data_IF_886914319187
#
_entry.id   IF_886914319187
#
_cell.length_a   1.000
_cell.length_b   1.000
_cell.length_c   1.000
_cell.angle_alpha   90.00
_cell.angle_beta   90.00
_cell.angle_gamma   90.00
#
_symmetry.space_group_name_H-M   'P 1'
#
loop_
_entity.id
_entity.type
_entity.pdbx_description
1 polymer ?
#
# COMPACT_ATOMS: atom_id res chain seq x y z
N UNK A 1 17.51 -75.41 -7.05
CA UNK A 1 16.90 -74.45 -8.40
C UNK A 1 16.51 -73.19 -7.84
N UNK A 2 16.87 -72.19 -8.65
CA UNK A 2 16.52 -70.69 -7.99
C UNK A 2 15.35 -70.13 -9.32
N UNK A 3 14.73 -69.65 -8.38
CA UNK A 3 13.59 -68.61 -9.59
C UNK A 3 13.46 -67.19 -8.23
N UNK A 4 14.11 -66.27 -8.51
CA UNK A 4 13.62 -65.08 -8.49
C UNK A 4 12.24 -64.34 -8.19
N UNK A 5 11.38 -63.78 -7.54
CA UNK A 5 10.47 -63.01 -8.04
C UNK A 5 10.32 -61.73 -7.74
N UNK A 6 10.66 -60.69 -7.72
CA UNK A 6 10.50 -59.17 -8.31
C UNK A 6 10.24 -58.22 -6.78
N UNK A 7 11.71 -57.88 -6.42
CA UNK A 7 11.69 -56.51 -6.30
C UNK A 7 11.05 -55.20 -7.21
N UNK A 8 9.84 -54.34 -7.17
CA UNK A 8 10.02 -53.28 -7.47
C UNK A 8 9.27 -52.36 -6.55
N UNK A 9 10.01 -52.05 -5.53
CA UNK A 9 9.71 -50.53 -4.72
C UNK A 9 10.36 -49.81 -5.60
N UNK A 10 9.21 -48.97 -6.52
CA UNK A 10 9.28 -47.46 -7.18
C UNK A 10 8.99 -46.35 -6.08
N UNK A 11 10.05 -45.81 -5.38
CA UNK A 11 9.91 -44.45 -4.79
C UNK A 11 10.07 -43.61 -6.04
N UNK A 12 8.47 -42.91 -6.22
CA UNK A 12 8.59 -41.56 -6.91
C UNK A 12 9.09 -40.57 -5.97
N UNK A 13 10.34 -39.86 -6.26
CA UNK A 13 10.85 -39.17 -6.01
C UNK A 13 9.83 -38.32 -6.24
N UNK A 14 9.03 -37.66 -5.52
CA UNK A 14 8.34 -36.13 -5.84
C UNK A 14 9.36 -35.03 -5.87
N UNK A 15 10.02 -35.16 -6.99
CA UNK A 15 10.85 -33.55 -7.69
C UNK A 15 9.40 -32.13 -7.39
N UNK A 16 8.93 -31.50 -6.23
CA UNK A 16 8.75 -31.04 -6.06
C UNK A 16 9.61 -29.75 -6.74
N UNK A 17 8.94 -28.67 -7.59
CA UNK A 17 9.17 -27.54 -8.31
C UNK A 17 9.57 -27.02 -7.40
N UNK A 18 11.20 -26.83 -6.90
CA UNK A 18 11.57 -25.36 -6.11
C UNK A 18 11.47 -23.96 -6.63
N UNK A 19 10.03 -23.83 -7.08
CA UNK A 19 9.56 -22.07 -7.37
C UNK A 19 11.03 -21.56 -6.95
N UNK A 20 12.02 -21.35 -7.89
CA UNK A 20 12.58 -20.40 -7.57
C UNK A 20 12.37 -19.47 -6.52
N UNK A 21 12.95 -19.20 -5.74
CA UNK A 21 12.76 -18.64 -3.91
C UNK A 21 13.65 -17.20 -4.32
N UNK A 22 12.14 -16.12 -3.94
CA UNK A 22 13.15 -14.86 -4.12
C UNK A 22 14.38 -14.58 -2.97
N UNK A 23 15.69 -14.45 -3.79
CA UNK A 23 16.84 -13.88 -3.23
C UNK A 23 16.32 -12.83 -2.35
N UNK A 24 17.45 -11.85 -0.93
CA UNK A 24 17.11 -10.91 -0.55
C UNK A 24 17.56 -9.82 -1.41
N UNK A 25 18.56 -10.31 -2.52
CA UNK A 25 18.41 -8.79 -3.15
C UNK A 25 17.25 -8.77 -4.51
N UNK A 26 16.70 -9.72 -4.72
CA UNK A 26 15.38 -9.42 -5.24
C UNK A 26 14.11 -9.08 -4.65
N UNK A 27 14.21 -9.06 -3.06
CA UNK A 27 13.63 -8.33 -2.24
C UNK A 27 13.86 -6.76 -1.98
N UNK A 28 15.27 -6.43 -1.85
CA UNK A 28 15.37 -5.32 -1.79
C UNK A 28 15.28 -4.84 -3.04
N UNK A 29 15.29 -4.93 -4.46
CA UNK A 29 14.66 -4.81 -5.93
C UNK A 29 13.38 -4.19 -5.71
N UNK A 30 12.59 -5.48 -5.67
CA UNK A 30 11.34 -4.88 -5.33
C UNK A 30 10.54 -3.63 -4.62
N UNK A 31 11.27 -3.60 -3.18
CA UNK A 31 11.11 -2.85 -2.05
C UNK A 31 11.54 -1.20 -3.06
N UNK A 32 12.70 -1.15 -3.81
CA UNK A 32 13.09 -0.45 -4.28
C UNK A 32 12.80 0.14 -5.59
N UNK A 33 11.69 -0.78 -5.91
CA UNK A 33 10.44 0.02 -7.21
C UNK A 33 9.57 0.02 -6.49
N UNK A 34 9.14 -0.15 -5.79
CA UNK A 34 7.65 0.45 -4.87
C UNK A 34 8.10 1.82 -4.49
N UNK A 35 9.26 2.12 -3.43
CA UNK A 35 10.29 3.79 -3.61
C UNK A 35 10.33 4.64 -4.75
N UNK A 36 10.79 3.73 -6.14
CA UNK A 36 10.41 4.74 -7.24
C UNK A 36 9.19 4.93 -7.67
N UNK A 37 8.75 4.39 -7.51
CA UNK A 37 6.81 4.49 -7.81
C UNK A 37 6.21 5.80 -7.01
N UNK A 38 6.54 5.46 -6.03
CA UNK A 38 6.41 6.40 -5.10
C UNK A 38 6.79 7.95 -5.06
N UNK A 39 7.94 7.80 -5.21
CA UNK A 39 8.56 8.82 -5.59
C UNK A 39 7.96 9.40 -6.67
N UNK A 40 7.58 9.21 -7.75
CA UNK A 40 6.99 9.37 -9.56
C UNK A 40 5.46 10.12 -8.94
N UNK A 41 5.13 9.62 -8.16
CA UNK A 41 3.60 9.96 -7.72
C UNK A 41 3.56 11.65 -6.96
N UNK A 42 5.12 11.86 -6.12
CA UNK A 42 5.17 13.28 -5.11
C UNK A 42 4.53 14.38 -6.53
N UNK A 43 5.44 14.60 -7.70
CA UNK A 43 4.71 15.51 -8.78
C UNK A 43 3.86 15.67 -8.90
N UNK A 44 3.09 14.68 -9.32
CA UNK A 44 1.57 14.78 -9.55
C UNK A 44 0.79 15.27 -8.46
N UNK A 45 1.17 15.06 -6.87
CA UNK A 45 0.32 14.95 -5.45
C UNK A 45 0.69 16.74 -5.24
N UNK A 46 1.87 17.14 -5.50
CA UNK A 46 2.69 19.10 -5.70
C UNK A 46 1.57 19.45 -6.45
N UNK A 47 1.54 19.17 -7.68
CA UNK A 47 0.54 19.95 -8.78
C UNK A 47 -0.63 19.83 -8.25
N UNK A 48 -1.51 19.11 -7.10
CA UNK A 48 -2.95 19.44 -7.02
C UNK A 48 -3.25 21.06 -6.59
N UNK A 49 -4.05 21.41 -6.55
CA UNK A 49 -4.60 23.06 -6.64
C UNK A 49 -6.42 22.78 -6.34
N UNK A 50 -6.83 23.95 -5.48
CA UNK A 50 -8.00 24.07 -5.32
C UNK A 50 -8.62 23.98 -6.70
N UNK A 51 -8.17 24.84 -7.93
CA UNK A 51 -8.72 25.06 -9.29
C UNK A 51 -8.95 23.38 -9.52
N UNK A 52 -7.92 22.47 -9.83
CA UNK A 52 -8.06 21.25 -10.36
C UNK A 52 -8.78 20.22 -9.62
N UNK A 53 -8.86 20.41 -8.22
CA UNK A 53 -9.81 19.52 -7.58
C UNK A 53 -11.11 18.69 -7.83
N UNK A 54 -12.12 20.10 -8.22
CA UNK A 54 -12.70 19.53 -9.03
C UNK A 54 -12.80 18.52 -10.18
N UNK A 55 -12.00 18.57 -11.01
CA UNK A 55 -12.02 17.76 -12.35
C UNK A 55 -11.61 16.63 -11.92
N UNK A 56 -11.28 15.86 -10.82
CA UNK A 56 -11.64 14.80 -10.54
C UNK A 56 -13.17 13.95 -11.40
N UNK A 57 -13.91 15.04 -10.43
CA UNK A 57 -15.55 14.71 -10.87
C UNK A 57 -15.44 14.47 -12.57
N UNK A 58 -15.02 14.94 -13.87
CA UNK A 58 -14.93 14.25 -15.29
C UNK A 58 -13.86 13.60 -15.19
N UNK A 59 -13.04 13.41 -14.61
CA UNK A 59 -11.64 11.92 -14.62
C UNK A 59 -10.86 13.13 -15.57
N UNK A 60 -10.10 14.41 -14.84
CA UNK A 60 -9.30 15.10 -15.33
C UNK A 60 -8.51 15.68 -14.45
N UNK A 61 -7.28 16.20 -14.50
CA UNK A 61 -6.40 17.15 -13.36
C UNK A 61 -5.92 16.40 -12.64
N UNK A 62 -5.11 16.31 -11.67
CA UNK A 62 -4.06 15.40 -11.21
C UNK A 62 -4.38 14.24 -10.36
N UNK A 63 -5.51 14.13 -10.20
CA UNK A 63 -6.12 12.95 -9.50
C UNK A 63 -6.26 11.55 -9.69
N UNK A 64 -6.72 11.43 -10.94
CA UNK A 64 -6.89 10.27 -11.87
C UNK A 64 -5.17 9.90 -12.11
N UNK A 65 -4.22 10.19 -12.20
CA UNK A 65 -3.10 10.29 -12.42
C UNK A 65 -2.36 9.65 -10.75
N UNK A 66 -2.65 10.23 -9.81
CA UNK A 66 -2.44 10.05 -8.30
C UNK A 66 -3.09 8.78 -8.29
N UNK A 67 -4.61 8.04 -8.42
CA UNK A 67 -5.18 6.99 -8.67
C UNK A 67 -4.61 5.64 -9.14
N UNK A 68 -4.30 5.88 -10.69
CA UNK A 68 -3.68 5.26 -11.45
C UNK A 68 -2.01 4.69 -10.60
N UNK A 69 -1.14 5.67 -10.27
CA UNK A 69 -0.04 5.21 -9.88
C UNK A 69 -0.05 4.88 -8.19
N UNK A 70 -1.40 4.99 -7.85
CA UNK A 70 -1.21 4.34 -6.44
C UNK A 70 -1.84 2.99 -7.00
N UNK A 71 -3.06 2.59 -7.70
CA UNK A 71 -2.91 0.85 -8.31
C UNK A 71 -1.60 0.29 -8.88
N UNK A 72 -0.67 1.12 -9.82
CA UNK A 72 -0.09 0.09 -9.95
C UNK A 72 1.06 0.09 -8.78
N UNK A 73 1.27 0.88 -8.04
CA UNK A 73 1.73 0.33 -6.73
C UNK A 73 1.44 -0.86 -6.16
N UNK A 74 -0.65 -0.74 -5.72
CA UNK A 74 -0.77 -1.92 -5.74
C UNK A 74 -0.51 -3.06 -6.41
N UNK A 75 -0.85 -3.15 -7.42
CA UNK A 75 -0.56 -4.50 -8.51
C UNK A 75 0.80 -4.48 -8.09
N UNK A 76 2.05 -3.97 -8.26
CA UNK A 76 3.50 -4.53 -8.07
C UNK A 76 3.61 -4.75 -6.59
N UNK A 77 3.23 -4.33 -5.83
CA UNK A 77 3.38 -5.06 -4.35
C UNK A 77 2.56 -6.14 -4.08
N UNK A 78 1.38 -6.66 -4.59
CA UNK A 78 0.75 -7.89 -4.47
C UNK A 78 1.25 -8.85 -5.52
N UNK A 79 2.50 -8.52 -6.65
CA UNK A 79 3.19 -9.22 -7.41
C UNK A 79 4.36 -9.49 -5.99
N UNK A 80 5.12 -8.89 -5.68
CA UNK A 80 6.10 -8.46 -5.06
C UNK A 80 5.40 -9.35 -3.40
N UNK A 81 4.47 -9.68 -2.92
CA UNK A 81 3.69 -10.59 -1.82
C UNK A 81 3.71 -12.05 -2.41
N UNK A 82 3.16 -11.89 -3.33
CA UNK A 82 3.27 -13.70 -4.28
C UNK A 82 4.58 -14.14 -4.26
N UNK A 83 5.78 -13.35 -4.32
CA UNK A 83 6.80 -14.00 -4.89
C UNK A 83 7.77 -14.29 -3.64
N UNK A 84 7.23 -13.21 -2.68
CA UNK A 84 7.69 -13.62 -1.16
C UNK A 84 7.25 -14.72 -0.24
N UNK A 85 6.60 -15.36 -0.99
CA UNK A 85 5.60 -16.68 -0.16
C UNK A 85 6.24 -17.95 -0.17
N UNK A 86 6.63 -18.21 1.06
CA UNK A 86 7.81 -19.65 1.23
C UNK A 86 9.42 -18.96 1.19
N UNK A 87 9.48 -17.66 0.96
CA UNK A 87 10.87 -17.37 1.54
C UNK A 87 11.72 -17.73 2.81
N UNK A 88 12.91 -18.35 2.36
CA UNK A 88 13.44 -18.79 3.49
C UNK A 88 13.85 -17.45 4.70
N UNK A 89 14.13 -17.78 5.89
CA UNK A 89 14.71 -16.79 6.55
C UNK A 89 15.94 -16.12 6.70
N UNK A 90 15.77 -15.35 6.65
CA UNK A 90 17.08 -14.08 6.06
C UNK A 90 18.01 -14.15 7.74
N UNK A 91 19.04 -15.16 7.34
CA UNK A 91 20.26 -14.80 8.64
C UNK A 91 20.28 -13.22 8.76
N UNK A 92 20.85 -13.10 9.87
CA UNK A 92 21.53 -11.68 10.40
C UNK A 92 22.75 -11.30 9.53
N UNK A 93 22.96 -10.51 8.82
CA UNK A 93 24.29 -9.68 8.11
C UNK A 93 24.11 -8.67 7.59
N UNK A 94 24.40 -8.54 6.14
CA UNK A 94 24.55 -7.92 5.18
C UNK A 94 23.17 -7.68 4.28
N UNK A 95 22.68 -8.99 4.21
CA UNK A 95 21.11 -9.04 3.45
C UNK A 95 19.90 -8.24 4.25
N UNK A 96 20.17 -8.74 5.60
CA UNK A 96 19.16 -8.61 6.62
C UNK A 96 18.95 -6.53 6.73
N UNK A 97 20.14 -6.15 6.76
CA UNK A 97 20.65 -5.13 6.36
C UNK A 97 19.92 -4.20 5.36
N UNK A 98 20.44 -4.55 3.93
CA UNK A 98 20.12 -4.30 3.35
C UNK A 98 18.60 -4.18 2.55
N UNK A 99 17.83 -5.72 3.30
CA UNK A 99 16.40 -5.97 3.24
C UNK A 99 15.74 -4.24 4.32
N UNK A 100 16.16 -4.07 5.78
CA UNK A 100 15.76 -2.89 6.77
C UNK A 100 15.96 -2.04 5.99
N UNK A 101 17.41 -1.39 5.25
CA UNK A 101 17.52 -0.30 4.66
C UNK A 101 16.76 0.20 3.74
N UNK A 102 15.98 -0.40 2.88
CA UNK A 102 15.42 -0.64 1.56
C UNK A 102 14.07 -0.34 1.86
N UNK A 103 13.22 -1.26 2.95
CA UNK A 103 11.85 -0.79 3.50
C UNK A 103 12.16 0.58 4.24
N UNK A 104 13.09 0.67 5.27
CA UNK A 104 13.19 2.03 5.71
C UNK A 104 12.94 3.42 4.91
N UNK A 105 13.76 3.11 3.54
CA UNK A 105 13.63 4.13 2.16
C UNK A 105 12.70 4.07 1.96
N UNK A 106 11.87 3.56 1.66
CA UNK A 106 10.37 3.01 1.27
C UNK A 106 9.60 4.16 1.99
N UNK A 107 9.36 3.26 3.51
CA UNK A 107 8.83 4.08 4.60
C UNK A 107 9.19 5.55 4.24
N UNK A 108 10.04 6.16 4.08
CA UNK A 108 10.35 7.88 4.52
C UNK A 108 10.17 8.39 2.84
N UNK A 109 9.93 7.54 2.00
CA UNK A 109 9.70 8.16 0.69
C UNK A 109 8.15 8.66 0.43
N UNK A 110 7.58 7.13 0.56
CA UNK A 110 6.16 6.69 0.79
C UNK A 110 5.13 8.15 2.13
N UNK A 111 6.10 8.36 2.78
CA UNK A 111 5.58 9.05 3.59
C UNK A 111 5.20 10.17 3.25
N UNK A 112 6.49 11.02 2.97
CA UNK A 112 6.70 12.05 2.06
C UNK A 112 5.04 12.53 1.17
N UNK A 113 6.12 11.35 0.07
CA UNK A 113 3.51 11.83 -0.76
C UNK A 113 2.91 11.73 -0.01
N UNK A 114 1.80 10.56 1.11
CA UNK A 114 1.20 11.11 2.04
C UNK A 114 1.13 12.17 2.87
N UNK A 115 2.31 12.73 3.61
CA UNK A 115 2.23 13.99 3.84
C UNK A 115 1.75 15.09 3.07
N UNK A 116 1.93 15.14 1.56
CA UNK A 116 1.35 16.08 0.91
C UNK A 116 -0.21 15.82 0.42
N UNK A 117 -0.20 14.48 0.40
CA UNK A 117 -1.93 14.24 -0.18
C UNK A 117 -2.75 14.40 1.49
N UNK A 118 -1.96 14.54 2.81
CA UNK A 118 -2.54 15.36 3.69
C UNK A 118 -2.63 16.82 3.22
N UNK A 119 -1.63 17.37 3.45
CA UNK A 119 -1.50 18.82 3.22
C UNK A 119 -2.81 19.40 2.23
N UNK A 120 -2.79 18.16 1.10
CA UNK A 120 -3.66 19.11 -0.24
C UNK A 120 -5.26 18.67 0.51
N UNK A 121 -5.55 17.26 1.14
CA UNK A 121 -6.86 17.15 1.40
C UNK A 121 -7.65 18.36 1.99
N UNK A 122 -6.84 19.57 2.90
CA UNK A 122 -6.95 20.65 3.35
C UNK A 122 -7.73 21.77 2.72
N UNK A 123 -7.46 21.42 1.32
CA UNK A 123 -7.88 22.43 -0.13
C UNK A 123 -9.21 22.28 0.07
N UNK A 124 -9.97 20.51 -0.05
CA UNK A 124 -10.95 20.58 -0.56
C UNK A 124 -12.50 20.07 0.63
N UNK A 125 -12.00 21.24 1.74
CA UNK A 125 -13.00 20.56 2.45
C UNK A 125 -14.14 21.45 2.43
N UNK A 126 -14.16 22.12 1.21
CA UNK A 126 -15.31 23.30 0.25
C UNK A 126 -15.84 21.82 -0.63
N UNK A 127 -15.36 21.11 -1.27
CA UNK A 127 -15.71 20.89 -2.58
C UNK A 127 -16.01 19.01 -2.42
N UNK A 128 -17.41 18.63 -2.63
CA UNK A 128 -18.14 17.63 -2.55
C UNK A 128 -17.82 16.41 -3.51
N UNK A 129 -17.58 15.47 -2.59
CA UNK A 129 -17.50 13.78 -2.97
C UNK A 129 -15.94 13.36 -3.47
N UNK A 130 -14.76 14.64 -3.79
CA UNK A 130 -13.76 14.02 -4.07
C UNK A 130 -12.74 13.34 -3.90
N UNK A 131 -13.14 12.81 -1.92
CA UNK A 131 -12.15 11.78 -1.42
C UNK A 131 -12.21 10.54 -2.02
N UNK A 132 -13.61 9.77 -1.47
CA UNK A 132 -13.52 8.79 -2.01
C UNK A 132 -12.90 7.57 -3.02
N UNK A 133 -13.19 7.82 -4.07
CA UNK A 133 -11.73 6.98 -4.86
C UNK A 133 -9.99 6.89 -4.20
N UNK A 134 -10.00 8.63 -3.71
CA UNK A 134 -8.59 8.29 -3.31
C UNK A 134 -8.80 7.73 -1.65
N UNK A 135 -9.55 7.56 -0.74
CA UNK A 135 -9.77 7.07 0.15
C UNK A 135 -9.52 5.45 0.06
N UNK A 136 -10.68 4.70 -1.04
CA UNK A 136 -10.71 3.51 -1.49
C UNK A 136 -9.32 2.55 -1.68
N UNK A 137 -8.70 3.51 -2.67
CA UNK A 137 -7.35 3.07 -3.17
C UNK A 137 -5.89 3.03 -2.02
N UNK A 138 -5.98 4.17 -0.99
CA UNK A 138 -5.66 4.38 0.13
C UNK A 138 -5.48 2.81 0.91
N UNK A 139 -6.53 2.66 1.32
CA UNK A 139 -7.24 1.28 2.26
C UNK A 139 -6.20 0.31 1.32
N UNK A 140 -6.81 0.07 0.21
CA UNK A 140 -5.91 -1.06 -0.72
C UNK A 140 -4.04 -0.90 -0.64
N UNK A 141 -3.70 0.01 -0.30
CA UNK A 141 -2.32 0.20 -0.55
C UNK A 141 -1.78 -0.12 1.28
N UNK A 142 -2.74 0.17 2.11
CA UNK A 142 -2.35 -0.31 3.63
C UNK A 142 -2.22 -1.93 3.64
N UNK A 143 -3.77 -2.50 3.44
CA UNK A 143 -3.66 -3.51 3.02
C UNK A 143 -1.79 -4.14 2.85
N UNK A 144 -1.78 -4.13 1.43
CA UNK A 144 -0.45 -4.06 1.32
C UNK A 144 0.74 -4.28 2.23
N UNK A 145 1.38 -2.77 2.10
CA UNK A 145 1.81 -2.56 2.92
C UNK A 145 1.95 -3.25 4.04
N UNK A 146 1.04 -3.46 4.95
CA UNK A 146 0.94 -4.62 5.97
C UNK A 146 1.13 -5.98 5.96
N UNK A 147 0.95 -6.44 4.39
CA UNK A 147 1.57 -7.86 4.35
C UNK A 147 2.74 -7.81 3.73
N UNK A 148 3.34 -6.96 3.12
CA UNK A 148 4.64 -6.78 2.92
C UNK A 148 5.61 -6.66 3.96
N UNK A 149 5.29 -5.79 5.27
CA UNK A 149 5.72 -5.17 6.18
C UNK A 149 5.95 -6.69 7.91
N UNK A 150 4.55 -7.34 7.69
CA UNK A 150 4.46 -8.86 8.43
C UNK A 150 5.74 -9.68 7.94
N UNK A 151 5.61 -9.89 6.41
CA UNK A 151 5.92 -10.83 5.79
C UNK A 151 7.74 -10.67 5.42
N UNK A 152 8.45 -9.00 6.08
CA UNK A 152 9.65 -9.27 6.25
C UNK A 152 10.14 -9.12 7.34
N UNK A 153 8.91 -8.69 8.44
CA UNK A 153 9.33 -9.39 9.90
C UNK A 153 9.58 -10.78 10.31
N UNK A 154 8.73 -11.52 9.62
CA UNK A 154 9.00 -12.92 9.68
C UNK A 154 10.25 -13.46 9.18
N UNK A 155 10.64 -13.15 8.11
CA UNK A 155 11.80 -13.46 7.39
C UNK A 155 13.04 -12.31 7.92
N UNK A 156 12.64 -11.52 8.47
CA UNK A 156 13.93 -11.09 8.81
C UNK A 156 14.16 -10.34 10.93
N UNK A 157 14.00 -11.81 11.14
CA UNK A 157 13.75 -11.86 12.45
C UNK A 157 14.74 -10.90 13.13
N UNK A 158 15.87 -11.18 12.63
CA UNK A 158 17.20 -10.21 13.25
C UNK A 158 16.94 -8.54 13.60
N UNK A 159 15.83 -8.15 12.45
CA UNK A 159 15.44 -6.44 12.45
C UNK A 159 13.87 -6.32 12.39
N UNK A 160 13.58 -7.63 12.89
CA UNK A 160 11.88 -7.46 13.49
C UNK A 160 11.72 -6.28 14.25
N UNK A 161 12.25 -6.06 15.13
CA UNK A 161 11.65 -4.73 16.19
C UNK A 161 11.98 -3.24 15.49
N UNK A 162 13.10 -3.61 14.44
CA UNK A 162 13.23 -1.95 13.43
C UNK A 162 11.98 -1.65 12.54
N UNK A 163 11.85 -3.45 12.10
CA UNK A 163 10.76 -3.40 10.70
C UNK A 163 9.28 -2.74 11.33
N UNK A 164 9.28 -3.19 12.18
CA UNK A 164 7.94 -3.27 13.18
C UNK A 164 7.63 -1.45 13.39
N UNK A 165 8.64 -0.97 13.96
CA UNK A 165 8.68 0.47 14.09
C UNK A 165 8.35 1.15 12.84
N UNK A 166 9.33 0.97 11.74
CA UNK A 166 8.82 1.62 10.26
C UNK A 166 7.54 1.35 9.87
N UNK A 167 7.13 0.30 9.78
CA UNK A 167 6.01 -0.22 9.35
C UNK A 167 4.72 0.42 10.31
N UNK A 168 4.86 0.50 11.72
CA UNK A 168 3.79 1.59 12.29
C UNK A 168 3.92 2.97 12.08
N UNK A 169 4.73 3.67 11.74
CA UNK A 169 4.94 4.68 11.38
C UNK A 169 4.64 4.82 10.14
N UNK A 170 4.41 4.13 9.27
CA UNK A 170 3.94 4.19 8.28
C UNK A 170 1.93 4.15 8.01
N UNK A 171 2.01 3.38 8.58
CA UNK A 171 0.57 2.74 9.18
C UNK A 171 -0.32 4.36 9.49
N UNK A 172 0.49 4.79 11.24
CA UNK A 172 0.01 5.48 11.22
C UNK A 172 -0.44 6.86 10.41
N UNK A 173 0.71 7.39 9.58
CA UNK A 173 0.30 7.83 8.05
C UNK A 173 -0.48 8.10 7.17
N UNK A 174 -0.57 6.42 6.80
CA UNK A 174 -1.76 6.20 6.19
C UNK A 174 -2.97 6.33 6.47
N UNK A 175 -3.11 6.02 7.63
CA UNK A 175 -4.38 5.97 8.59
C UNK A 175 -4.72 7.65 8.26
N UNK A 176 -4.32 8.54 8.79
CA UNK A 176 -4.73 9.96 9.16
C UNK A 176 -4.89 10.19 7.71
N UNK A 177 -3.70 9.96 6.52
CA UNK A 177 -4.18 10.26 4.99
C UNK A 177 -5.69 9.97 4.80
N UNK A 178 -6.24 8.89 5.15
CA UNK A 178 -7.25 7.85 4.36
C UNK A 178 -8.81 8.68 4.98
N UNK A 179 -8.54 9.00 6.72
CA UNK A 179 -9.58 9.93 7.21
C UNK A 179 -9.41 11.09 6.95
N UNK A 180 -8.26 11.74 6.19
CA UNK A 180 -8.28 13.34 5.67
C UNK A 180 -9.15 13.60 4.47
N UNK A 181 -9.48 12.11 3.37
CA UNK A 181 -10.17 12.28 2.13
C UNK A 181 -11.37 11.24 2.75
N UNK A 182 -11.20 10.57 3.38
CA UNK A 182 -12.89 10.01 3.87
C UNK A 182 -14.04 11.05 4.50
N UNK A 183 -13.11 11.70 5.75
CA UNK A 183 -13.76 12.94 6.49
C UNK A 183 -14.33 13.78 5.43
N UNK A 184 -14.05 14.37 4.33
CA UNK A 184 -14.32 15.00 2.97
C UNK A 184 -16.20 14.40 2.70
N UNK A 185 -15.79 13.29 2.60
CA UNK A 185 -17.30 12.65 2.58
C UNK A 185 -18.43 12.78 3.24
N UNK A 186 -17.75 12.75 4.96
CA UNK A 186 -18.81 12.66 5.97
C UNK A 186 -19.45 14.44 6.17
N UNK A 187 -18.66 15.04 6.44
CA UNK A 187 -18.57 16.64 6.37
C UNK A 187 -19.70 17.25 5.06
N UNK A 188 -20.56 16.36 4.23
CA UNK A 188 -21.56 16.62 3.23
C UNK A 188 -22.63 16.12 3.94
N UNK A 189 -22.36 14.77 4.35
CA UNK A 189 -23.63 14.41 4.63
C UNK A 189 -24.14 15.21 5.90
N UNK A 190 -23.29 15.54 6.86
CA UNK A 190 -24.27 16.57 8.26
C UNK A 190 -24.31 18.13 7.44
N UNK A 191 -24.13 18.65 6.39
CA UNK A 191 -24.72 19.65 5.75
C UNK A 191 -25.50 19.69 5.46
N UNK A 192 -25.81 18.33 4.79
CA UNK A 192 -27.11 18.20 3.65
C UNK A 192 -28.74 17.90 4.98
N UNK A 193 -27.94 17.03 5.51
CA UNK A 193 -29.04 16.90 7.12
C UNK A 193 -29.45 17.99 7.30
N UNK A 194 -28.84 18.82 7.97
CA UNK A 194 -28.91 20.05 8.71
C UNK A 194 -29.69 20.94 7.47
N UNK A 195 -29.86 21.19 6.65
CA UNK A 195 -30.91 21.93 5.45
C UNK A 195 -32.33 21.29 5.25
N UNK A 196 -32.19 20.07 5.16
CA UNK A 196 -33.86 19.17 5.73
C UNK A 196 -34.21 19.33 6.90
N UNK A 197 -33.41 19.45 7.93
CA UNK A 197 -34.18 19.76 9.28
C UNK A 197 -34.42 21.31 9.59
N UNK A 198 -33.99 21.93 8.74
CA UNK A 198 -34.47 23.86 8.72
C UNK A 198 -35.34 23.91 8.21
N UNK A 199 -35.59 22.87 6.71
CA UNK A 199 -36.43 23.51 5.73
C UNK A 199 -37.68 22.69 6.25
N UNK A 200 -37.48 21.93 6.94
CA UNK A 200 -38.92 21.19 7.49
C UNK A 200 -39.47 21.72 8.94
N UNK A 201 -38.53 22.17 9.68
CA UNK A 201 -39.21 24.05 10.56
C UNK A 201 -39.58 25.09 9.91
N UNK A 202 -38.92 25.18 8.88
CA UNK A 202 -39.61 26.46 8.19
C UNK A 202 -40.88 25.85 7.64
N UNK A 203 -41.47 25.41 7.30
CA UNK A 203 -42.53 24.83 6.51
C UNK A 203 -43.54 24.35 7.88
N UNK A 204 -43.53 24.06 8.78
CA UNK A 204 -44.32 23.78 10.05
C UNK A 204 -44.14 25.11 10.46
N UNK A 205 -44.04 25.89 10.31
CA UNK A 205 -44.09 27.45 11.05
C UNK A 205 -45.03 28.41 10.03
#
# INVERSE_FOLDING_TARGET
MVSFRNFFTAAVALSVPIAAQLSPAQVVSNIKMLTSKSQALQAPAQSITVINGPLIIIGQGPFPQIIAGFSDIVSTATTAIGQMQGMPPVPAGADSDAIYDAFREFVRVHQVLLNILIGKAGLFNTVPFIGQPLAAILRQIENVVDTIAFGLIDAVESRASDLQREANALDGTLTICINSYDGLSTKLKAKRSLRFARREIAAAA
#
